data_IF_352129763022
#
_entry.id   IF_352129763022
#
_cell.length_a   1.000
_cell.length_b   1.000
_cell.length_c   1.000
_cell.angle_alpha   90.00
_cell.angle_beta   90.00
_cell.angle_gamma   90.00
#
_symmetry.space_group_name_H-M   'P 1'
#
loop_
_entity.id
_entity.type
_entity.pdbx_description
1 polymer ?
#
# COMPACT_ATOMS: atom_id res chain seq x y z
N UNK A 1 -14.06 7.87 16.78
CA UNK A 1 -14.39 9.16 15.75
C UNK A 1 -13.26 8.79 15.13
N UNK A 2 -11.87 9.41 15.61
CA UNK A 2 -10.62 9.99 15.05
C UNK A 2 -10.17 8.76 14.08
N UNK A 3 -10.34 7.25 14.53
CA UNK A 3 -10.30 6.62 13.24
C UNK A 3 -10.33 6.17 12.26
N UNK A 4 -11.83 6.55 12.45
CA UNK A 4 -12.57 6.74 11.25
C UNK A 4 -12.31 8.00 9.93
N UNK A 5 -11.94 8.81 10.84
CA UNK A 5 -11.16 10.13 10.11
C UNK A 5 -10.15 9.40 9.11
N UNK A 6 -9.05 8.87 9.58
CA UNK A 6 -7.97 8.44 8.96
C UNK A 6 -8.29 7.13 8.10
N UNK A 7 -9.57 5.92 8.38
CA UNK A 7 -9.80 5.43 7.15
C UNK A 7 -10.44 6.06 5.90
N UNK A 8 -10.61 7.07 6.50
CA UNK A 8 -11.72 7.89 5.22
C UNK A 8 -10.59 8.49 4.46
N UNK A 9 -9.23 9.11 4.93
CA UNK A 9 -8.49 10.03 4.68
C UNK A 9 -7.55 8.71 3.28
N UNK A 10 -7.69 7.58 4.29
CA UNK A 10 -6.68 6.86 3.67
C UNK A 10 -7.62 6.03 2.00
N UNK A 11 -9.11 5.75 2.71
CA UNK A 11 -10.05 5.66 1.02
C UNK A 11 -9.61 6.28 -0.24
N UNK A 12 -10.01 7.73 0.56
CA UNK A 12 -9.73 9.16 -0.68
C UNK A 12 -8.70 8.97 -1.19
N UNK A 13 -7.53 8.85 -0.69
CA UNK A 13 -6.45 8.56 -1.52
C UNK A 13 -5.99 7.34 -2.22
N UNK A 14 -6.66 6.02 -2.10
CA UNK A 14 -6.58 5.38 -2.41
C UNK A 14 -7.72 5.09 -3.71
N UNK A 15 -8.61 6.17 -3.68
CA UNK A 15 -9.58 6.43 -4.79
C UNK A 15 -9.02 7.39 -5.73
N UNK A 16 -8.70 8.52 -5.38
CA UNK A 16 -7.92 8.68 -6.15
C UNK A 16 -6.57 8.59 -6.83
N UNK A 17 -5.91 7.63 -5.90
CA UNK A 17 -4.69 7.02 -6.73
C UNK A 17 -5.51 6.24 -7.79
N UNK A 18 -6.40 5.55 -7.84
CA UNK A 18 -6.89 4.55 -8.73
C UNK A 18 -7.38 5.80 -10.04
N UNK A 19 -8.20 6.87 -9.76
CA UNK A 19 -8.50 7.96 -10.90
C UNK A 19 -7.18 8.18 -11.50
N UNK A 20 -6.71 8.39 -11.10
CA UNK A 20 -5.03 8.65 -11.79
C UNK A 20 -4.33 8.01 -12.65
N UNK A 21 -4.64 6.78 -12.34
CA UNK A 21 -3.83 5.44 -13.49
C UNK A 21 -4.84 5.52 -14.26
N UNK A 22 -6.34 5.16 -13.66
CA UNK A 22 -7.56 4.71 -15.03
C UNK A 22 -7.26 5.65 -15.93
N UNK A 23 -7.02 4.79 -17.05
CA UNK A 23 -7.36 5.04 -18.52
C UNK A 23 -8.18 4.13 -19.40
N UNK A 24 -8.83 4.23 -20.42
CA UNK A 24 -9.73 3.28 -21.22
C UNK A 24 -8.80 1.89 -21.48
N UNK A 25 -7.68 2.34 -22.15
CA UNK A 25 -6.51 1.09 -22.20
C UNK A 25 -5.69 0.13 -20.94
N UNK A 26 -6.42 0.98 -19.93
CA UNK A 26 -5.36 0.05 -18.38
C UNK A 26 -6.32 -0.87 -18.17
N UNK A 27 -5.87 -1.93 -17.45
CA UNK A 27 -6.64 -2.99 -17.20
C UNK A 27 -6.75 -2.29 -15.76
N UNK A 28 -8.37 -2.58 -15.40
CA UNK A 28 -8.81 -2.15 -13.98
C UNK A 28 -7.89 -2.32 -12.30
N UNK A 29 -7.31 -3.50 -12.58
CA UNK A 29 -6.40 -4.28 -11.36
C UNK A 29 -5.34 -3.57 -11.69
N UNK A 30 -4.60 -3.17 -12.93
CA UNK A 30 -3.63 -2.31 -13.05
C UNK A 30 -3.53 -0.78 -12.31
N UNK A 31 -4.53 0.04 -12.57
CA UNK A 31 -5.01 1.31 -12.18
C UNK A 31 -5.30 1.07 -10.37
N UNK A 32 -5.71 -0.06 -9.67
CA UNK A 32 -6.24 -0.60 -8.88
C UNK A 32 -4.88 -0.61 -7.42
N UNK A 33 -3.78 -1.38 -8.28
CA UNK A 33 -2.89 -1.74 -7.80
C UNK A 33 -2.12 -0.96 -7.62
N UNK A 34 -1.51 0.20 -8.47
CA UNK A 34 -1.08 1.29 -8.91
C UNK A 34 -1.09 2.63 -7.67
N UNK A 35 -2.72 2.83 -7.77
CA UNK A 35 -3.11 3.73 -7.11
C UNK A 35 -3.28 3.71 -5.43
N UNK A 36 -3.27 2.26 -5.22
CA UNK A 36 -3.20 1.67 -3.78
C UNK A 36 -1.51 2.01 -3.16
N UNK A 37 -0.96 1.37 -4.30
CA UNK A 37 0.60 1.73 -4.18
C UNK A 37 1.38 3.02 -3.60
N UNK A 38 0.37 3.72 -4.80
CA UNK A 38 1.10 5.19 -4.57
C UNK A 38 0.86 5.80 -3.53
N UNK A 39 -0.77 5.69 -2.89
CA UNK A 39 -1.03 5.97 -1.60
C UNK A 39 -0.20 5.75 -0.44
N UNK A 40 0.76 4.59 -0.53
CA UNK A 40 1.56 3.86 0.69
C UNK A 40 3.03 4.75 0.08
N UNK A 41 3.47 4.92 -1.08
CA UNK A 41 4.50 5.25 -1.06
C UNK A 41 4.52 7.14 -0.58
N UNK A 42 3.15 7.51 -1.31
CA UNK A 42 3.11 9.22 -0.60
C UNK A 42 3.03 9.68 0.72
N UNK A 43 2.26 8.68 1.41
CA UNK A 43 1.99 8.32 3.05
C UNK A 43 3.56 8.26 3.66
N UNK A 44 4.25 7.28 2.91
CA UNK A 44 5.70 7.06 3.77
C UNK A 44 6.22 8.19 3.83
N UNK A 45 6.44 8.60 2.28
CA UNK A 45 7.67 9.78 2.09
C UNK A 45 7.01 11.32 2.91
N UNK A 46 5.88 11.42 3.21
CA UNK A 46 5.30 12.50 3.88
C UNK A 46 5.30 12.65 5.17
N UNK A 47 5.74 11.60 5.42
CA UNK A 47 5.83 11.25 6.88
C UNK A 47 7.50 11.01 7.36
N UNK A 48 8.21 10.60 6.67
CA UNK A 48 9.79 10.61 7.13
C UNK A 48 9.89 11.75 6.50
N UNK A 49 9.54 12.80 5.54
CA UNK A 49 10.22 14.29 5.78
C UNK A 49 9.67 15.11 6.69
N UNK A 50 8.65 14.57 6.88
CA UNK A 50 8.12 15.62 8.71
C UNK A 50 9.15 14.96 9.51
N UNK A 51 9.42 14.08 9.88
CA UNK A 51 10.49 13.61 11.00
C UNK A 51 11.77 14.21 10.51
N UNK A 52 12.66 14.28 9.19
CA UNK A 52 13.16 14.85 8.70
C UNK A 52 13.90 16.11 8.65
N UNK A 53 12.93 16.82 9.05
CA UNK A 53 12.48 18.10 9.27
C UNK A 53 12.39 18.71 10.55
N UNK A 54 12.29 17.85 11.24
CA UNK A 54 12.38 17.62 13.15
C UNK A 54 10.91 17.95 13.56
N UNK A 55 10.24 18.16 12.92
CA UNK A 55 8.88 18.37 13.10
C UNK A 55 7.51 17.71 12.62
N UNK A 56 7.24 16.46 13.82
CA UNK A 56 6.27 15.64 13.03
C UNK A 56 4.85 16.41 12.93
N UNK A 57 4.77 17.05 13.57
CA UNK A 57 3.45 17.76 13.24
C UNK A 57 3.26 18.46 11.70
N UNK A 58 4.04 18.85 11.08
CA UNK A 58 3.45 18.83 9.43
C UNK A 58 3.62 17.89 8.53
N UNK A 59 3.41 16.47 9.35
CA UNK A 59 2.81 15.41 8.65
C UNK A 59 1.37 15.86 8.44
N UNK A 60 0.55 16.52 9.45
CA UNK A 60 -0.78 17.26 9.22
C UNK A 60 -0.66 17.76 7.78
N UNK A 61 -0.07 19.07 7.36
CA UNK A 61 0.05 19.63 6.30
C UNK A 61 0.42 18.73 5.19
N UNK A 62 1.30 17.78 5.30
CA UNK A 62 1.77 16.79 4.26
C UNK A 62 0.49 16.07 3.62
N UNK A 63 -0.27 15.30 4.77
CA UNK A 63 -2.15 14.66 4.83
C UNK A 63 -2.68 15.29 3.99
N UNK A 64 -3.22 16.84 4.35
CA UNK A 64 -3.61 17.65 4.39
C UNK A 64 -3.94 18.00 2.78
N UNK A 65 -2.20 18.30 2.00
CA UNK A 65 -2.19 18.54 0.60
C UNK A 65 -2.66 17.75 -0.22
N UNK A 66 -2.16 16.33 0.04
CA UNK A 66 -2.35 15.08 -0.29
C UNK A 66 -3.99 14.94 -0.50
N UNK A 67 -4.48 14.94 0.64
CA UNK A 67 -5.86 15.16 0.82
C UNK A 67 -6.92 16.18 -0.48
N UNK A 68 -6.20 17.25 -0.29
CA UNK A 68 -6.74 18.22 -1.36
C UNK A 68 -6.06 17.83 -2.92
N UNK A 69 -5.10 17.29 -3.18
CA UNK A 69 -4.64 16.80 -4.40
C UNK A 69 -5.49 15.75 -4.67
N UNK A 70 -5.88 14.99 -3.99
CA UNK A 70 -6.81 13.51 -4.18
C UNK A 70 -8.24 14.38 -4.55
N UNK A 71 -8.95 15.18 -3.52
CA UNK A 71 -10.66 15.56 -4.27
C UNK A 71 -10.26 16.50 -5.61
N UNK A 72 -8.98 17.03 -5.83
CA UNK A 72 -8.97 17.79 -7.15
C UNK A 72 -8.94 16.74 -8.13
N UNK A 73 -8.04 15.88 -7.82
CA UNK A 73 -7.93 14.62 -9.32
C UNK A 73 -9.19 13.79 -9.28
N UNK A 74 -10.30 13.62 -8.12
CA UNK A 74 -11.55 12.79 -8.02
C UNK A 74 -12.37 13.77 -9.00
N UNK A 75 -12.73 15.45 -8.49
CA UNK A 75 -13.08 15.85 -9.11
C UNK A 75 -13.04 15.97 -10.59
N UNK A 76 -12.02 15.95 -11.43
CA UNK A 76 -11.37 16.40 -12.67
C UNK A 76 -11.54 15.26 -13.31
N UNK A 77 -11.59 13.56 -12.47
CA UNK A 77 -11.61 12.41 -13.63
C UNK A 77 -12.50 11.64 -13.00
N UNK A 78 -13.80 11.81 -12.34
CA UNK A 78 -15.16 11.79 -11.60
C UNK A 78 -15.92 10.95 -13.05
N UNK A 79 -16.09 11.74 -14.21
CA UNK A 79 -16.55 10.32 -15.11
C UNK A 79 -16.13 9.02 -15.56
N UNK A 80 -14.91 9.65 -15.54
CA UNK A 80 -14.01 8.06 -16.00
C UNK A 80 -13.78 6.59 -14.27
N UNK A 81 -14.30 7.41 -13.44
CA UNK A 81 -14.37 6.75 -12.12
C UNK A 81 -15.68 6.16 -12.60
N UNK A 82 -16.56 6.86 -12.74
CA UNK A 82 -18.09 6.05 -13.02
C UNK A 82 -18.20 5.03 -14.13
N UNK A 83 -17.60 5.19 -14.97
CA UNK A 83 -17.47 4.32 -16.17
C UNK A 83 -16.14 2.97 -15.63
N UNK A 84 -15.46 2.99 -14.85
CA UNK A 84 -14.39 1.85 -14.07
C UNK A 84 -15.39 1.17 -12.95
N UNK A 85 -16.23 2.05 -12.19
CA UNK A 85 -17.03 1.28 -11.92
C UNK A 85 -17.87 0.46 -12.56
N UNK A 86 -18.48 1.05 -13.44
CA UNK A 86 -19.65 -0.13 -14.32
C UNK A 86 -18.81 -0.87 -14.98
N UNK A 87 -17.57 -1.03 -15.18
CA UNK A 87 -16.47 -2.33 -15.84
C UNK A 87 -16.81 -3.46 -14.18
N UNK A 88 -16.32 -2.47 -13.16
CA UNK A 88 -16.29 -3.34 -11.70
C UNK A 88 -17.16 -4.22 -11.93
N UNK A 89 -18.33 -3.43 -11.95
CA UNK A 89 -19.81 -4.01 -11.37
C UNK A 89 -20.15 -5.29 -12.43
N UNK A 90 -19.77 -5.13 -13.74
CA UNK A 90 -19.85 -5.89 -14.75
C UNK A 90 -19.07 -7.36 -14.44
N UNK A 91 -17.42 -7.02 -13.74
CA UNK A 91 -16.67 -8.27 -13.70
C UNK A 91 -17.00 -8.93 -12.57
N UNK A 92 -17.93 -8.21 -11.39
CA UNK A 92 -18.30 -8.65 -10.20
C UNK A 92 -19.37 -9.69 -10.48
N UNK A 93 -20.63 -9.29 -11.47
CA UNK A 93 -21.82 -9.52 -12.22
C UNK A 93 -21.26 -10.99 -12.51
N UNK A 94 -20.58 -10.96 -13.46
CA UNK A 94 -19.90 -12.18 -14.40
C UNK A 94 -19.36 -13.31 -13.08
N UNK A 95 -18.72 -13.04 -12.43
CA UNK A 95 -17.81 -13.84 -11.24
C UNK A 95 -18.51 -13.87 -9.76
N UNK A 96 -19.78 -13.11 -9.90
CA UNK A 96 -20.38 -13.56 -8.74
C UNK A 96 -20.40 -14.49 -7.50
N UNK A 97 -19.88 -15.49 -7.92
CA UNK A 97 -19.76 -16.20 -6.36
C UNK A 97 -18.30 -16.26 -5.97
N UNK A 98 -17.23 -15.93 -6.76
CA UNK A 98 -16.03 -15.72 -6.62
C UNK A 98 -15.84 -13.84 -5.77
N UNK A 99 -16.61 -13.17 -6.21
CA UNK A 99 -16.33 -11.96 -5.60
C UNK A 99 -17.28 -11.99 -4.45
N UNK A 100 -18.25 -12.99 -3.79
CA UNK A 100 -19.01 -13.31 -2.82
C UNK A 100 -18.02 -13.49 -1.87
N UNK A 101 -17.14 -14.80 -2.24
CA UNK A 101 -16.47 -15.47 -1.35
C UNK A 101 -15.20 -14.46 -0.79
N UNK A 102 -14.73 -13.73 -2.27
CA UNK A 102 -13.72 -12.74 -1.65
C UNK A 102 -14.32 -11.61 -0.97
N UNK A 103 -15.48 -11.12 -1.21
CA UNK A 103 -16.09 -10.04 -0.05
C UNK A 103 -16.00 -10.57 1.16
N UNK A 104 -16.70 -11.52 1.47
CA UNK A 104 -16.52 -11.98 2.80
C UNK A 104 -15.12 -12.36 3.47
N UNK A 105 -14.09 -12.96 2.78
CA UNK A 105 -13.09 -13.56 3.35
C UNK A 105 -12.12 -12.21 2.95
N UNK A 106 -12.61 -11.43 2.61
CA UNK A 106 -11.73 -10.15 2.42
C UNK A 106 -12.11 -9.16 3.60
N UNK A 107 -13.31 -8.69 3.78
CA UNK A 107 -14.08 -8.52 4.44
C UNK A 107 -13.97 -8.98 6.23
N UNK A 108 -13.74 -9.89 6.60
CA UNK A 108 -13.39 -10.51 7.27
C UNK A 108 -11.78 -10.59 7.45
N UNK A 109 -11.31 -10.10 7.16
CA UNK A 109 -9.52 -9.99 6.93
C UNK A 109 -9.23 -8.41 7.62
N UNK A 110 -10.06 -7.31 6.79
CA UNK A 110 -10.32 -6.14 6.86
C UNK A 110 -10.92 -5.75 8.18
N UNK A 111 -11.88 -6.50 8.76
CA UNK A 111 -12.25 -6.06 10.09
C UNK A 111 -11.18 -6.67 11.22
N UNK A 112 -10.54 -7.91 10.92
CA UNK A 112 -9.20 -8.15 11.53
C UNK A 112 -8.56 -6.84 11.54
N UNK A 113 -7.56 -6.42 10.54
CA UNK A 113 -6.86 -5.67 10.66
C UNK A 113 -7.32 -4.32 11.05
N UNK A 114 -8.27 -4.02 11.32
CA UNK A 114 -8.93 -3.14 11.85
C UNK A 114 -9.41 -2.88 13.74
N UNK A 115 -9.96 -4.10 13.93
CA UNK A 115 -10.82 -4.23 15.21
C UNK A 115 -9.28 -4.86 16.22
N UNK A 116 -8.21 -5.80 15.55
CA UNK A 116 -7.49 -6.37 16.84
C UNK A 116 -6.36 -5.39 16.79
N UNK A 117 -6.15 -5.35 18.02
CA UNK A 117 -4.44 -4.49 18.17
C UNK A 117 -3.17 -5.60 17.88
N UNK A 118 -2.25 -4.90 17.61
CA UNK A 118 -0.90 -5.63 17.77
C UNK A 118 -0.42 -6.78 18.40
N UNK A 119 -0.83 -7.68 18.15
CA UNK A 119 -0.18 -8.61 18.96
C UNK A 119 1.15 -9.70 18.50
N UNK A 120 1.87 -9.69 17.52
CA UNK A 120 3.04 -9.75 17.03
C UNK A 120 4.13 -9.05 17.60
N UNK A 121 4.82 -10.05 18.10
CA UNK A 121 6.16 -10.07 18.90
C UNK A 121 7.20 -8.87 18.62
N UNK A 122 7.53 -9.45 16.77
CA UNK A 122 8.40 -8.43 16.46
C UNK A 122 7.74 -7.08 15.90
N UNK A 123 6.14 -6.77 15.83
CA UNK A 123 5.77 -5.35 15.90
C UNK A 123 5.66 -4.85 16.88
N UNK A 124 5.42 -5.21 18.59
CA UNK A 124 5.96 -4.51 19.50
C UNK A 124 7.41 -4.45 19.91
N UNK A 125 7.59 -5.03 19.57
CA UNK A 125 9.45 -4.78 20.11
C UNK A 125 9.83 -4.16 19.30
N UNK A 126 10.09 -3.88 18.11
CA UNK A 126 10.57 -3.12 17.60
C UNK A 126 9.53 -1.41 16.23
N UNK A 127 9.05 -2.84 15.42
CA UNK A 127 8.08 -1.49 15.03
C UNK A 127 7.54 -0.54 15.37
N UNK A 128 6.47 -0.87 16.18
CA UNK A 128 6.00 0.48 16.81
C UNK A 128 6.59 1.05 18.07
N UNK A 129 7.10 0.63 18.75
CA UNK A 129 7.90 1.08 19.55
C UNK A 129 8.72 2.14 19.07
N UNK A 130 9.71 1.89 18.00
CA UNK A 130 10.33 2.82 17.43
C UNK A 130 9.57 3.73 16.99
N UNK A 131 8.31 4.05 16.22
CA UNK A 131 7.64 4.78 15.55
C UNK A 131 7.33 5.91 16.95
N UNK A 132 7.10 4.92 17.97
CA UNK A 132 6.46 5.94 18.74
C UNK A 132 8.36 6.86 19.47
N UNK A 133 9.35 5.93 19.43
CA UNK A 133 10.58 7.06 19.79
C UNK A 133 10.72 8.24 18.87
N UNK A 134 10.35 7.85 17.48
CA UNK A 134 9.87 8.88 16.43
C UNK A 134 9.64 10.12 17.44
N UNK A 135 8.57 9.63 17.81
CA UNK A 135 7.25 10.66 17.62
C UNK A 135 8.32 11.23 18.90
N UNK A 136 8.74 10.72 19.88
CA UNK A 136 9.25 11.44 20.80
C UNK A 136 10.39 12.49 21.20
N UNK A 137 11.24 11.38 20.22
CA UNK A 137 12.74 12.49 19.75
C UNK A 137 12.34 13.46 18.57
N UNK A 138 11.45 13.58 17.87
CA UNK A 138 10.80 14.38 16.58
C UNK A 138 11.78 14.02 15.53
N UNK A 139 12.74 12.81 15.64
CA UNK A 139 13.51 12.72 14.33
C UNK A 139 13.04 11.26 14.34
N UNK A 140 13.76 10.96 13.05
CA UNK A 140 14.10 9.81 12.10
C UNK A 140 15.45 9.26 12.58
N UNK A 141 16.30 10.21 13.10
CA UNK A 141 17.92 9.60 13.79
C UNK A 141 17.68 9.61 15.06
N UNK A 142 17.45 8.50 16.04
CA UNK A 142 17.52 8.06 16.98
C UNK A 142 18.79 7.94 17.57
N UNK A 143 19.00 8.75 18.75
CA UNK A 143 20.10 8.77 19.49
C UNK A 143 19.82 7.57 20.76
N UNK A 144 18.74 7.43 21.27
CA UNK A 144 18.52 6.81 22.15
C UNK A 144 18.03 5.10 21.64
N UNK A 145 18.11 4.09 21.67
CA UNK A 145 16.99 2.91 21.52
C UNK A 145 17.78 1.93 22.25
N UNK A 146 16.66 0.97 22.49
CA UNK A 146 16.57 0.19 23.46
C UNK A 146 17.01 -1.44 22.85
N UNK A 147 16.60 -1.21 21.96
CA UNK A 147 17.48 -2.77 20.84
C UNK A 147 17.73 -2.36 19.40
N UNK A 148 18.82 -3.22 19.08
CA UNK A 148 19.67 -2.87 17.93
C UNK A 148 18.45 -2.91 16.67
N UNK A 149 17.53 -3.88 16.76
CA UNK A 149 16.72 -3.67 15.63
C UNK A 149 16.11 -2.32 15.48
N UNK A 150 16.01 -2.01 16.36
CA UNK A 150 14.94 -0.35 16.28
C UNK A 150 16.00 0.52 15.42
N UNK A 151 17.61 0.28 15.50
CA UNK A 151 18.45 1.81 14.86
C UNK A 151 18.29 0.95 13.42
N UNK A 152 18.81 -0.42 13.16
CA UNK A 152 19.03 -0.81 11.86
C UNK A 152 18.24 -1.28 11.01
N UNK A 153 16.80 -1.27 11.25
CA UNK A 153 15.59 -1.89 10.26
C UNK A 153 15.43 -0.60 9.38
N UNK A 154 14.89 -0.74 8.42
CA UNK A 154 14.34 0.68 7.33
C UNK A 154 13.40 1.09 7.70
N UNK A 155 13.15 2.22 7.78
CA UNK A 155 11.66 3.06 8.26
C UNK A 155 10.36 3.12 7.56
N UNK A 156 10.67 2.74 5.97
CA UNK A 156 9.51 2.67 4.97
C UNK A 156 7.72 2.47 5.80
N UNK A 157 8.25 0.97 5.60
CA UNK A 157 6.90 0.62 6.22
C UNK A 157 6.27 1.30 8.08
N UNK A 158 7.14 1.20 8.45
CA UNK A 158 6.81 1.10 10.24
C UNK A 158 6.55 2.44 10.58
N UNK A 159 6.63 3.45 9.34
CA UNK A 159 6.06 5.07 9.69
C UNK A 159 4.66 5.07 9.55
N UNK A 160 3.88 4.35 8.94
CA UNK A 160 2.45 4.51 8.33
C UNK A 160 1.71 4.01 9.90
N UNK A 161 2.71 3.54 10.77
CA UNK A 161 1.90 3.62 12.33
C UNK A 161 1.87 5.01 12.99
N UNK A 162 2.41 5.87 12.63
CA UNK A 162 2.34 7.10 12.93
C UNK A 162 1.16 8.03 12.94
N UNK A 163 0.14 7.43 11.55
CA UNK A 163 -1.28 7.71 11.50
C UNK A 163 -1.82 7.83 12.70
N UNK A 164 -1.88 6.25 12.89
CA UNK A 164 -2.56 6.00 14.12
C UNK A 164 -2.08 6.85 16.15
N UNK A 165 -0.53 6.18 15.99
CA UNK A 165 -0.36 5.93 17.05
C UNK A 165 0.08 7.64 17.77
N UNK A 166 -0.29 8.82 16.73
CA UNK A 166 -0.21 9.77 17.13
C UNK A 166 -1.39 10.49 17.59
N UNK A 167 -2.33 9.49 18.11
CA UNK A 167 -3.71 9.66 18.93
C UNK A 167 -3.64 8.68 19.94
N UNK A 168 -2.85 8.05 20.28
CA UNK A 168 -2.51 7.08 21.28
C UNK A 168 -3.77 5.54 20.68
N UNK A 169 -3.23 5.36 19.87
CA UNK A 169 -4.46 4.18 19.16
C UNK A 169 -3.13 3.11 18.15
N UNK A 170 -3.37 2.13 18.52
CA UNK A 170 -2.70 1.42 17.86
C UNK A 170 -3.68 0.48 16.57
N UNK A 171 -4.95 0.58 17.05
CA UNK A 171 -5.95 0.19 16.09
C UNK A 171 -5.72 0.57 14.48
N UNK A 172 -6.48 0.01 13.94
CA UNK A 172 -6.19 0.20 12.62
C UNK A 172 -4.55 -0.03 11.81
N UNK A 173 -3.60 -0.04 12.46
CA UNK A 173 -2.12 0.27 12.37
C UNK A 173 -2.07 -0.98 11.08
N UNK A 174 -2.75 -2.20 11.45
CA UNK A 174 -2.55 -3.30 10.21
C UNK A 174 -3.25 -3.21 8.97
N UNK A 175 -4.12 -1.90 8.89
CA UNK A 175 -4.60 -2.10 7.40
C UNK A 175 -3.80 -1.39 6.13
N UNK A 176 -2.47 -0.86 6.48
CA UNK A 176 -1.80 -1.03 5.50
C UNK A 176 -1.19 -2.09 4.51
N UNK A 177 -0.63 -3.17 5.85
CA UNK A 177 -0.37 -4.49 5.33
C UNK A 177 -1.48 -4.84 4.71
N UNK A 178 -2.83 -5.33 5.01
CA UNK A 178 -3.98 -5.02 4.31
C UNK A 178 -4.28 -4.89 2.66
N UNK A 179 -3.76 -3.30 2.47
CA UNK A 179 -3.59 -2.82 1.76
C UNK A 179 -2.59 -3.25 0.77
N UNK A 180 -1.46 -3.45 1.19
CA UNK A 180 -0.37 -4.23 0.16
C UNK A 180 -0.99 -5.82 0.09
N UNK A 181 -1.47 -6.54 0.76
CA UNK A 181 -2.19 -7.60 0.38
C UNK A 181 -3.52 -7.30 -0.91
N UNK A 182 -3.86 -6.34 -0.82
CA UNK A 182 -4.84 -5.82 -2.11
C UNK A 182 -4.17 -5.89 -3.38
N UNK A 183 -2.63 -5.26 -3.10
CA UNK A 183 -1.77 -4.87 -3.98
C UNK A 183 -1.31 -6.06 -4.59
N UNK A 184 -0.84 -6.65 -4.09
CA UNK A 184 -0.99 -8.45 -4.44
C UNK A 184 -1.49 -8.74 -5.68
N UNK A 185 -3.01 -9.10 -4.50
CA UNK A 185 -4.14 -9.71 -5.27
C UNK A 185 -4.14 -9.08 -7.20
N UNK A 186 -4.64 -7.87 -7.14
CA UNK A 186 -4.67 -7.02 -8.20
C UNK A 186 -3.34 -6.65 -8.87
N UNK A 187 -2.54 -6.52 -8.54
CA UNK A 187 -0.85 -6.62 -9.10
C UNK A 187 -0.70 -8.12 -10.01
N UNK A 188 -1.18 -8.90 -9.22
CA UNK A 188 -1.02 -10.42 -9.85
C UNK A 188 -2.47 -10.58 -11.05
N UNK A 189 -3.12 -10.66 -10.65
CA UNK A 189 -4.61 -10.29 -11.60
C UNK A 189 -4.09 -9.52 -13.18
N UNK A 190 -3.42 -8.23 -12.73
CA UNK A 190 -2.91 -7.70 -13.70
C UNK A 190 -1.99 -8.10 -14.88
N UNK A 191 -0.74 -8.49 -14.33
CA UNK A 191 -0.24 -9.62 -14.74
C UNK A 191 0.05 -10.34 -15.38
N UNK A 192 -0.68 -11.07 -14.76
CA UNK A 192 -1.81 -12.75 -15.62
C UNK A 192 -2.44 -12.29 -16.14
N UNK A 193 -3.30 -11.22 -16.19
CA UNK A 193 -4.28 -10.90 -17.49
C UNK A 193 -3.46 -10.52 -18.90
N UNK A 194 -2.05 -10.01 -18.93
CA UNK A 194 -1.35 -9.89 -20.24
C UNK A 194 -1.04 -11.35 -20.58
N UNK A 195 -0.67 -12.69 -20.21
CA UNK A 195 -0.60 -13.61 -20.90
C UNK A 195 -1.82 -14.59 -20.82
N UNK A 196 -2.38 -14.78 -20.08
CA UNK A 196 -3.96 -15.76 -19.83
C UNK A 196 -5.14 -15.17 -20.16
N UNK A 197 -6.37 -16.01 -20.10
CA UNK A 197 -7.83 -15.81 -19.97
C UNK A 197 -8.08 -14.69 -18.88
N UNK A 198 -9.30 -14.21 -18.80
CA UNK A 198 -9.68 -13.75 -17.57
C UNK A 198 -9.84 -14.85 -16.30
N UNK A 199 -10.39 -15.79 -16.91
CA UNK A 199 -10.36 -17.14 -15.66
C UNK A 199 -9.32 -17.77 -15.07
N UNK A 200 -7.85 -17.74 -16.22
CA UNK A 200 -7.17 -18.44 -15.49
C UNK A 200 -5.99 -17.15 -14.77
N UNK A 201 -6.55 -15.83 -15.35
CA UNK A 201 -5.71 -14.80 -14.35
C UNK A 201 -6.43 -15.41 -13.11
N UNK A 202 -7.71 -14.72 -12.91
CA UNK A 202 -8.56 -15.39 -11.83
C UNK A 202 -7.77 -16.27 -10.97
N UNK A 203 -7.68 -17.41 -11.27
CA UNK A 203 -7.56 -18.37 -10.73
C UNK A 203 -6.02 -18.38 -10.13
N UNK A 204 -4.90 -17.73 -10.82
CA UNK A 204 -3.64 -17.60 -10.41
C UNK A 204 -3.68 -17.00 -9.20
N UNK A 205 -4.16 -15.53 -9.49
CA UNK A 205 -4.54 -14.54 -8.30
C UNK A 205 -5.32 -15.46 -7.29
N UNK A 206 -6.13 -16.11 -7.31
CA UNK A 206 -6.66 -16.66 -6.21
C UNK A 206 -5.48 -17.31 -5.04
N UNK A 207 -4.84 -18.45 -5.83
CA UNK A 207 -4.17 -19.55 -5.75
C UNK A 207 -2.96 -18.25 -4.86
N UNK A 208 -2.57 -17.35 -5.21
CA UNK A 208 -1.45 -16.62 -4.28
C UNK A 208 -2.01 -15.68 -3.12
N UNK A 209 -3.28 -14.84 -3.77
CA UNK A 209 -3.93 -14.43 -2.15
C UNK A 209 -4.25 -15.29 -1.10
N UNK A 210 -4.95 -16.64 -1.73
CA UNK A 210 -4.65 -17.86 -0.78
C UNK A 210 -4.04 -18.52 0.36
N UNK A 211 -2.77 -17.91 -0.13
CA UNK A 211 -1.60 -19.16 0.31
C UNK A 211 -1.81 -17.94 1.81
N UNK A 212 -1.48 -19.43 3.13
CA UNK A 212 -1.22 -18.87 4.43
C UNK A 212 -0.93 -18.05 4.99
N UNK A 213 0.58 -17.73 4.64
CA UNK A 213 1.14 -16.91 5.05
C UNK A 213 0.69 -15.23 4.55
N UNK A 214 0.12 -15.34 3.06
CA UNK A 214 -0.32 -14.23 2.80
C UNK A 214 -1.38 -13.61 3.71
N UNK A 215 -2.28 -14.38 3.93
CA UNK A 215 -4.05 -14.41 4.92
C UNK A 215 -3.17 -13.76 5.85
N UNK A 216 -2.35 -14.70 6.49
CA UNK A 216 -2.18 -14.58 8.11
C UNK A 216 -1.47 -13.09 8.20
N UNK A 217 -0.45 -12.22 7.47
CA UNK A 217 0.29 -10.96 7.26
C UNK A 217 -0.52 -10.36 7.14
N UNK A 218 -2.01 -10.09 5.91
CA UNK A 218 -2.63 -8.93 5.66
C UNK A 218 -3.31 -8.65 6.80
N UNK A 219 -3.27 -8.99 8.36
CA UNK A 219 -3.42 -8.81 9.61
C UNK A 219 -2.76 -8.13 10.36
N UNK A 220 -1.66 -8.58 10.02
CA UNK A 220 -0.28 -8.09 10.93
C UNK A 220 0.66 -7.10 10.28
N UNK A 221 1.26 -5.77 11.02
CA UNK A 221 2.10 -4.85 11.07
C UNK A 221 3.38 -5.55 10.57
N UNK A 222 3.56 -6.23 10.10
CA UNK A 222 5.10 -6.81 9.42
C UNK A 222 5.48 -6.23 7.89
N UNK A 223 6.59 -5.59 7.81
CA UNK A 223 6.86 -5.22 6.62
C UNK A 223 7.55 -5.94 5.29
N UNK A 224 6.49 -7.42 5.34
CA UNK A 224 6.66 -8.57 4.72
C UNK A 224 5.58 -8.12 3.31
N UNK A 225 5.04 -8.19 3.49
CA UNK A 225 3.51 -7.38 2.36
C UNK A 225 3.75 -6.42 1.95
N UNK A 226 4.15 -5.08 2.49
CA UNK A 226 4.81 -4.45 2.04
C UNK A 226 5.58 -4.15 0.79
N UNK A 227 6.79 -5.10 1.30
CA UNK A 227 7.96 -5.33 0.52
C UNK A 227 7.47 -6.38 -0.43
N UNK A 228 6.51 -7.04 -0.69
CA UNK A 228 6.25 -7.77 -1.78
C UNK A 228 5.65 -6.96 -2.81
N UNK A 229 4.59 -6.30 -2.09
CA UNK A 229 3.53 -5.50 -2.66
C UNK A 229 4.39 -4.69 -3.94
N UNK A 230 5.64 -3.57 -3.82
CA UNK A 230 6.51 -2.96 -3.95
C UNK A 230 7.07 -3.75 -4.91
N UNK A 231 7.47 -4.70 -5.01
CA UNK A 231 8.78 -5.60 -6.01
C UNK A 231 7.57 -5.80 -6.97
N UNK A 232 5.89 -6.64 -6.85
CA UNK A 232 4.99 -6.56 -8.06
C UNK A 232 4.79 -5.56 -8.14
N UNK A 233 4.75 -4.17 -7.52
CA UNK A 233 4.30 -3.07 -8.25
C UNK A 233 5.92 -2.44 -9.31
N UNK A 234 6.70 -2.86 -8.68
CA UNK A 234 7.67 -2.34 -9.44
C UNK A 234 7.80 -3.43 -11.31
N UNK A 235 7.74 -4.73 -10.54
CA UNK A 235 7.48 -5.46 -12.00
C UNK A 235 6.37 -5.43 -12.93
N UNK A 236 5.29 -4.51 -12.33
CA UNK A 236 4.05 -3.94 -13.25
C UNK A 236 4.46 -2.89 -13.86
N UNK A 237 5.15 -2.07 -13.28
CA UNK A 237 5.41 -0.71 -14.00
C UNK A 237 6.81 -1.31 -15.20
N UNK A 238 7.67 -2.27 -14.57
CA UNK A 238 8.80 -2.14 -15.91
C UNK A 238 7.97 -3.37 -16.94
N UNK A 239 7.01 -3.46 -17.00
CA UNK A 239 6.00 -4.37 -18.34
C UNK A 239 5.50 -3.23 -18.74
N UNK A 240 4.97 -2.43 -17.84
CA UNK A 240 4.42 -1.44 -18.47
C UNK A 240 5.48 -0.12 -19.89
N UNK A 241 6.52 -0.09 -18.90
CA UNK A 241 7.99 0.52 -19.70
C UNK A 241 8.39 -0.05 -20.95
N UNK A 242 8.23 -1.31 -20.94
CA UNK A 242 8.25 -2.70 -22.03
C UNK A 242 7.47 -1.92 -23.26
N UNK A 243 6.41 -2.13 -22.62
CA UNK A 243 5.36 -2.01 -23.21
C UNK A 243 5.14 -0.78 -24.28
N UNK A 244 5.29 0.12 -23.52
CA UNK A 244 5.44 1.41 -23.88
C UNK A 244 5.68 2.52 -23.01
N UNK A 245 7.03 2.66 -23.37
CA UNK A 245 8.30 3.88 -23.01
C UNK A 245 7.85 5.13 -22.44
N UNK A 246 7.31 4.88 -21.31
CA UNK A 246 6.98 6.88 -20.52
C UNK A 246 7.98 7.20 -19.65
N UNK A 247 8.05 8.57 -19.33
CA UNK A 247 9.04 9.26 -18.53
C UNK A 247 8.12 9.42 -16.93
N UNK A 248 7.17 9.31 -17.27
CA UNK A 248 5.53 8.81 -15.82
C UNK A 248 6.06 7.56 -15.16
N UNK A 249 6.69 6.37 -16.36
CA UNK A 249 6.26 5.23 -15.36
C UNK A 249 7.70 4.91 -14.63
N UNK A 250 8.47 5.24 -15.81
CA UNK A 250 10.01 5.35 -15.00
C UNK A 250 10.26 6.27 -13.83
N UNK A 251 9.78 7.18 -13.91
CA UNK A 251 9.64 8.26 -12.66
C UNK A 251 8.89 7.35 -11.49
N UNK A 252 7.74 6.66 -11.46
CA UNK A 252 7.11 5.76 -10.61
C UNK A 252 7.66 4.13 -10.30
N UNK A 253 8.20 3.91 -11.15
CA UNK A 253 9.41 3.10 -10.82
C UNK A 253 10.50 2.90 -10.01
N UNK A 254 11.02 3.99 -10.73
CA UNK A 254 12.51 4.39 -9.65
C UNK A 254 11.83 5.06 -7.86
N UNK A 255 10.56 5.60 -7.89
CA UNK A 255 9.67 5.71 -6.62
C UNK A 255 9.80 4.34 -6.14
N UNK A 256 8.91 3.20 -6.44
CA UNK A 256 8.62 2.39 -5.76
C UNK A 256 9.50 1.30 -5.61
N UNK A 257 10.38 1.81 -6.52
CA UNK A 257 12.60 0.72 -6.28
C UNK A 257 12.81 1.63 -5.15
N UNK A 258 13.26 2.93 -5.12
CA UNK A 258 13.15 3.83 -3.22
C UNK A 258 12.20 3.49 -2.45
N UNK A 259 11.12 3.25 -2.38
CA UNK A 259 10.27 2.64 -1.11
C UNK A 259 10.74 1.02 -1.07
N UNK A 260 10.57 0.15 -2.06
CA UNK A 260 10.69 -0.72 -1.50
C UNK A 260 11.95 -1.11 -0.67
N UNK A 261 12.99 -0.65 -1.04
CA UNK A 261 14.24 -0.42 -0.33
C UNK A 261 13.96 0.11 1.25
N UNK A 262 13.46 1.02 1.10
CA UNK A 262 13.10 1.78 2.57
C UNK A 262 12.55 1.04 3.40
N UNK A 263 11.38 0.02 3.25
CA UNK A 263 10.59 -0.50 3.36
C UNK A 263 11.35 -1.99 4.27
N UNK A 264 12.24 -2.82 3.27
CA UNK A 264 13.29 -3.88 3.76
C UNK A 264 14.63 -3.98 2.99
N UNK A 265 16.28 -3.86 3.09
CA UNK A 265 17.27 -3.61 2.84
C UNK A 265 17.38 -5.02 1.73
N UNK A 266 16.64 -6.06 2.02
CA UNK A 266 16.65 -7.70 0.99
C UNK A 266 16.03 -6.97 0.06
N UNK A 267 15.20 -6.17 -0.37
CA UNK A 267 14.28 -5.84 -1.16
C UNK A 267 15.67 -5.23 -2.14
N UNK A 268 16.77 -4.91 -1.93
CA UNK A 268 17.38 -4.53 -2.92
C UNK A 268 18.14 -5.72 -3.86
N UNK A 269 18.33 -6.82 -3.75
CA UNK A 269 17.87 -8.39 -4.49
C UNK A 269 17.07 -8.40 -5.83
N UNK A 270 15.98 -7.48 -5.30
CA UNK A 270 14.83 -7.61 -6.29
C UNK A 270 14.97 -6.43 -7.23
N UNK A 271 15.63 -5.52 -6.57
CA UNK A 271 15.82 -4.23 -7.54
C UNK A 271 16.83 -4.54 -8.85
N UNK A 272 17.97 -4.90 -8.44
CA UNK A 272 19.41 -5.79 -8.74
C UNK A 272 18.62 -6.73 -10.26
N UNK A 273 17.65 -7.54 -9.42
CA UNK A 273 16.94 -8.53 -10.50
C UNK A 273 16.58 -8.02 -12.00
N UNK A 274 15.80 -6.70 -11.68
CA UNK A 274 15.06 -6.15 -12.14
C UNK A 274 16.41 -5.09 -13.31
N UNK A 275 17.19 -5.55 -12.82
CA UNK A 275 18.48 -4.32 -13.74
C UNK A 275 18.88 -5.39 -15.00
N UNK A 276 18.75 -6.67 -14.64
CA UNK A 276 19.81 -7.66 -15.92
C UNK A 276 18.37 -8.26 -16.67
#
# INVERSE_FOLDING_TARGET
>A
MIVVVMLLEIAWLCLAGWAFFYTDDTCLADALALGIGLTLVSLSVSFQLAFLFGFPVLSFLFEASLLLAALFILRSRWRRLLLAWQRFRRFVAMYWLTAFVLGVCGSYLLLLALLLPVSNVDSIEYNLARVLLFQEQHTLLLSHVTTQHQAVQPVGSDIFAHMFLRFDTDYGTALFSFLAYLVIGFGSYALARRYATPQLALCATLIVISMPKMVYQATSTKNDLVSAAAALLCLLLLYRLIERPSGRDLLLLALMMSFGISVKPRSWHFCFLLCY
#
